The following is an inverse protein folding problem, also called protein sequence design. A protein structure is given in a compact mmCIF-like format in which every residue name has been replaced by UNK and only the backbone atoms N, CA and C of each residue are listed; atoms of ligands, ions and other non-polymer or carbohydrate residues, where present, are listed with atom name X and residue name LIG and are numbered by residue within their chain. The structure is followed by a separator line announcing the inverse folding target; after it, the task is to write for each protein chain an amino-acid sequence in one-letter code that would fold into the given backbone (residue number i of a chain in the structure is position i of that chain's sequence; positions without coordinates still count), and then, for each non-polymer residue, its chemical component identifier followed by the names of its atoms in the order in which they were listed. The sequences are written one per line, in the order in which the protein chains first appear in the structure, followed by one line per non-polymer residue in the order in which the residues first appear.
data_IF_679590213083
#
_entry.id   IF_679590213083
#
_cell.length_a   1.000
_cell.length_b   1.000
_cell.length_c   1.000
_cell.angle_alpha   90.00
_cell.angle_beta   90.00
_cell.angle_gamma   90.00
#
_symmetry.space_group_name_H-M   'P 1'
#
loop_
_entity.id
_entity.type
_entity.pdbx_description
1 polymer ?
#
# COMPACT_ATOMS: atom_id res chain seq x y z
N UNK A 1 14.62 -23.79 18.29
CA UNK A 1 14.80 -22.63 17.27
C UNK A 1 13.63 -22.87 15.92
N UNK A 2 13.41 -24.13 15.30
CA UNK A 2 12.26 -24.41 14.74
C UNK A 2 10.76 -24.29 15.38
N UNK A 3 10.73 -24.26 16.16
CA UNK A 3 8.96 -23.32 16.51
C UNK A 3 8.68 -22.43 16.40
N UNK A 4 9.41 -21.00 16.22
CA UNK A 4 9.49 -20.29 16.50
C UNK A 4 9.16 -19.34 14.99
N UNK A 5 10.23 -20.25 14.00
CA UNK A 5 9.73 -19.73 12.45
C UNK A 5 8.55 -20.50 11.92
N UNK A 6 8.20 -21.64 12.12
CA UNK A 6 6.79 -22.12 12.06
C UNK A 6 5.66 -21.09 12.62
N UNK A 7 5.36 -20.74 13.46
CA UNK A 7 4.66 -19.77 14.41
C UNK A 7 4.59 -18.73 13.72
N UNK A 8 5.83 -18.39 13.00
CA UNK A 8 5.87 -16.56 12.33
C UNK A 8 5.33 -16.71 11.09
N UNK A 9 5.65 -18.28 10.39
CA UNK A 9 4.94 -18.69 8.83
C UNK A 9 3.28 -18.52 8.97
N UNK A 10 2.52 -19.19 9.86
CA UNK A 10 1.35 -19.31 10.21
C UNK A 10 0.76 -17.99 10.45
N UNK A 11 1.43 -16.76 11.54
CA UNK A 11 0.77 -15.66 11.27
C UNK A 11 0.55 -15.19 10.71
N UNK A 12 1.83 -14.88 9.47
CA UNK A 12 2.10 -14.31 8.02
C UNK A 12 1.02 -15.02 6.73
N UNK A 13 0.54 -15.94 7.33
CA UNK A 13 -0.53 -16.50 6.58
C UNK A 13 -1.81 -16.06 6.84
N UNK A 14 -1.92 -16.57 8.14
CA UNK A 14 -3.23 -15.95 8.29
C UNK A 14 -3.60 -14.46 7.98
N UNK A 15 -2.48 -13.42 8.38
CA UNK A 15 -2.42 -12.19 7.81
C UNK A 15 -3.06 -12.15 6.52
N UNK A 16 -1.93 -12.34 5.35
CA UNK A 16 -3.09 -12.68 4.48
C UNK A 16 -3.80 -13.01 3.73
N UNK A 17 -4.69 -14.51 4.74
CA UNK A 17 -6.01 -14.39 4.40
C UNK A 17 -6.78 -13.60 4.78
N UNK A 18 -7.10 -13.00 5.77
CA UNK A 18 -7.23 -11.92 6.25
C UNK A 18 -7.80 -10.87 5.11
N UNK A 19 -6.79 -10.41 4.69
CA UNK A 19 -6.69 -9.59 3.63
C UNK A 19 -7.49 -10.27 2.33
N UNK A 20 -7.48 -11.06 2.18
CA UNK A 20 -7.88 -12.10 1.31
C UNK A 20 -9.65 -11.46 1.27
N UNK A 21 -9.90 -12.46 2.45
CA UNK A 21 -11.10 -12.30 2.83
C UNK A 21 -11.71 -10.77 2.74
N UNK A 22 -11.01 -9.63 3.15
CA UNK A 22 -11.51 -8.43 2.99
C UNK A 22 -11.29 -8.06 1.43
N UNK A 23 -10.79 -8.57 0.76
CA UNK A 23 -10.93 -7.82 -0.78
C UNK A 23 -12.12 -8.67 -1.34
N UNK A 24 -12.59 -10.21 -0.35
CA UNK A 24 -13.32 -10.92 -1.25
C UNK A 24 -14.56 -10.05 -1.07
N UNK A 25 -14.67 -9.77 0.20
CA UNK A 25 -16.40 -8.97 0.32
C UNK A 25 -16.48 -8.20 -0.28
N UNK A 26 -15.44 -6.88 -0.33
CA UNK A 26 -16.11 -5.86 -1.14
C UNK A 26 -15.99 -6.05 -2.87
N UNK A 27 -15.37 -7.43 -3.75
CA UNK A 27 -16.12 -7.43 -4.77
C UNK A 27 -17.57 -7.91 -4.45
N UNK A 28 -17.98 -8.47 -4.04
CA UNK A 28 -19.16 -9.74 -3.99
C UNK A 28 -20.47 -8.55 -3.49
N UNK A 29 -20.42 -7.79 -3.07
CA UNK A 29 -21.22 -6.38 -2.39
C UNK A 29 -21.26 -5.35 -2.93
N UNK A 30 -21.42 -5.72 -4.24
CA UNK A 30 -22.04 -4.48 -5.52
C UNK A 30 -23.34 -4.23 -5.50
N UNK A 31 -23.82 -3.32 -4.52
CA UNK A 31 -25.75 -2.81 -4.57
C UNK A 31 -25.28 -1.44 -4.87
N UNK A 32 -25.58 -0.91 -5.45
CA UNK A 32 -25.50 0.48 -5.92
C UNK A 32 -26.47 1.13 -4.67
N UNK A 33 -25.58 2.08 -3.87
CA UNK A 33 -26.66 3.42 -3.41
C UNK A 33 -25.92 4.33 -4.03
N UNK A 34 -26.73 5.50 -4.66
CA UNK A 34 -26.61 7.06 -5.20
C UNK A 34 -26.27 7.50 -4.04
N UNK A 35 -25.47 8.26 -3.36
CA UNK A 35 -25.54 9.67 -2.74
C UNK A 35 -24.61 10.42 -3.71
N UNK A 36 -25.31 11.87 -3.21
CA UNK A 36 -25.05 13.06 -4.09
C UNK A 36 -23.67 13.76 -4.44
N UNK A 37 -23.29 14.15 -5.42
CA UNK A 37 -22.57 15.24 -5.93
C UNK A 37 -21.92 16.25 -4.96
N UNK A 38 -20.50 16.42 -5.01
CA UNK A 38 -20.03 17.25 -5.04
C UNK A 38 -18.47 17.45 -4.07
N UNK A 39 -17.71 16.70 -5.23
CA UNK A 39 -16.29 16.59 -5.19
C UNK A 39 -16.16 14.61 -5.19
N UNK A 40 -16.48 14.58 -6.90
CA UNK A 40 -16.29 13.16 -6.71
C UNK A 40 -14.48 12.64 -6.69
N UNK A 41 -14.36 11.99 -5.44
CA UNK A 41 -12.88 11.33 -5.07
C UNK A 41 -13.30 10.26 -6.08
N UNK A 42 -12.57 10.52 -7.44
CA UNK A 42 -12.42 9.92 -8.62
C UNK A 42 -11.89 8.64 -8.57
N UNK A 43 -10.69 8.29 -7.29
CA UNK A 43 -10.13 7.57 -7.67
C UNK A 43 -10.25 6.59 -6.04
N UNK A 44 -11.32 6.59 -5.48
CA UNK A 44 -11.76 6.00 -4.04
C UNK A 44 -12.69 5.53 -4.33
N UNK A 45 -13.11 4.58 -3.41
CA UNK A 45 -13.96 3.57 -3.04
C UNK A 45 -14.26 3.65 -1.60
N UNK A 46 -15.74 4.07 -0.94
CA UNK A 46 -16.32 4.33 0.19
C UNK A 46 -16.40 2.92 1.12
N UNK A 47 -16.14 2.56 1.65
CA UNK A 47 -16.73 1.21 2.57
C UNK A 47 -17.80 1.80 3.29
N UNK A 48 -18.68 0.64 4.13
CA UNK A 48 -19.53 0.46 4.92
C UNK A 48 -19.24 1.23 6.30
N UNK A 49 -18.07 1.23 6.51
CA UNK A 49 -17.16 1.76 8.22
C UNK A 49 -16.91 3.15 7.56
N UNK A 50 -17.15 3.84 6.73
CA UNK A 50 -16.89 5.34 6.13
C UNK A 50 -15.00 5.13 5.53
N UNK A 51 -14.18 4.15 5.41
CA UNK A 51 -13.70 3.59 5.22
C UNK A 51 -13.02 4.22 3.54
N UNK A 52 -12.31 4.91 3.47
CA UNK A 52 -11.86 5.17 1.70
C UNK A 52 -10.36 4.47 1.60
N UNK A 53 -10.96 3.74 0.23
CA UNK A 53 -9.87 2.46 -0.27
C UNK A 53 -9.78 3.11 -1.80
N UNK A 54 -8.37 3.17 -1.93
CA UNK A 54 -8.04 3.63 -3.12
C UNK A 54 -8.10 3.01 -4.37
N UNK A 55 -8.72 3.33 -5.51
CA UNK A 55 -8.24 2.41 -6.92
C UNK A 55 -7.71 2.39 -7.92
N UNK A 56 -6.97 3.89 -7.92
CA UNK A 56 -6.40 4.23 -8.82
C UNK A 56 -5.55 2.85 -9.65
N UNK A 57 -5.68 2.75 -10.83
CA UNK A 57 -4.78 1.69 -11.29
C UNK A 57 -3.36 1.84 -11.83
N UNK A 58 -3.00 3.32 -11.65
CA UNK A 58 -1.45 3.75 -11.61
C UNK A 58 -0.76 4.17 -10.07
N UNK A 59 -1.17 3.98 -8.88
CA UNK A 59 -1.16 3.68 -7.79
C UNK A 59 -1.04 2.32 -7.41
N UNK A 60 -1.75 0.84 -8.40
CA UNK A 60 -1.40 -0.29 -8.20
C UNK A 60 -0.26 -0.98 -9.19
N UNK A 61 0.07 -0.10 -10.07
CA UNK A 61 1.73 -0.39 -10.51
C UNK A 61 2.42 -0.85 -10.06
N UNK A 62 2.85 -1.80 -10.36
CA UNK A 62 4.65 -1.96 -9.78
C UNK A 62 5.56 -0.86 -10.18
N UNK A 63 6.48 -0.90 -9.58
CA UNK A 63 7.59 -0.17 -9.35
C UNK A 63 9.10 -0.84 -9.03
N UNK A 64 9.81 -0.04 -9.17
CA UNK A 64 11.31 -0.23 -9.00
C UNK A 64 12.27 0.79 -7.80
N UNK A 65 12.90 -0.16 -7.18
CA UNK A 65 14.14 0.94 -6.03
C UNK A 65 15.11 0.12 -6.03
N UNK A 66 16.15 0.34 -6.14
CA UNK A 66 17.40 -0.07 -6.22
C UNK A 66 17.65 -1.62 -6.46
N UNK A 67 16.63 -2.00 -8.07
CA UNK A 67 16.52 -3.72 -7.91
C UNK A 67 15.70 -4.36 -7.08
N UNK A 68 15.16 -3.28 -6.20
CA UNK A 68 13.61 -4.34 -5.31
C UNK A 68 12.20 -3.63 -6.29
N UNK A 69 11.73 -4.87 -6.37
CA UNK A 69 9.96 -4.20 -6.46
C UNK A 69 9.06 -4.20 -5.49
N UNK A 70 8.66 -2.94 -5.89
CA UNK A 70 7.61 -2.50 -4.82
C UNK A 70 6.38 -2.87 -5.53
N UNK A 71 5.41 -3.60 -4.93
CA UNK A 71 3.72 -3.79 -5.65
C UNK A 71 2.87 -4.10 -4.47
N UNK A 72 1.32 -4.37 -4.78
CA UNK A 72 0.53 -4.51 -4.00
C UNK A 72 0.12 -3.06 -3.15
N UNK A 73 0.68 -2.10 -3.75
CA UNK A 73 0.02 -0.65 -3.39
C UNK A 73 -0.59 -0.01 -2.88
N UNK A 74 -1.53 -0.32 -1.46
CA UNK A 74 -2.56 0.30 -1.29
C UNK A 74 -2.73 1.59 -0.23
N UNK A 75 -3.71 2.17 -0.65
CA UNK A 75 -3.68 3.79 -0.02
C UNK A 75 -5.28 3.86 0.68
N UNK A 76 -5.13 3.27 1.72
CA UNK A 76 -6.65 3.70 2.63
C UNK A 76 -6.68 4.98 3.71
N UNK A 77 -7.79 5.22 4.20
CA UNK A 77 -7.58 6.74 4.91
C UNK A 77 -9.24 6.38 6.07
N UNK A 78 -9.44 6.89 6.87
CA UNK A 78 -10.21 6.55 7.63
C UNK A 78 -10.98 8.48 7.84
N UNK A 79 -10.04 9.13 6.93
CA UNK A 79 -10.52 10.69 7.32
C UNK A 79 -9.78 11.70 7.99
N UNK A 80 -8.89 10.97 9.06
CA UNK A 80 -7.81 11.58 9.92
C UNK A 80 -6.56 10.91 9.50
N UNK A 81 -6.08 9.83 9.27
CA UNK A 81 -5.07 8.97 9.22
C UNK A 81 -5.23 8.15 8.03
N UNK A 82 -3.79 8.73 6.68
CA UNK A 82 -3.79 7.58 5.83
C UNK A 82 -3.13 6.76 5.79
N UNK A 83 -2.98 5.08 5.24
CA UNK A 83 -2.01 3.96 5.69
C UNK A 83 -1.69 3.56 4.48
N UNK A 84 -0.66 3.48 3.81
CA UNK A 84 0.10 3.49 2.69
C UNK A 84 0.90 1.71 3.01
N UNK A 85 0.88 0.83 2.25
CA UNK A 85 1.03 -0.39 2.28
C UNK A 85 1.27 -0.63 0.98
N UNK A 86 2.61 -2.06 1.15
CA UNK A 86 2.46 -2.24 -0.34
C UNK A 86 3.86 -3.23 0.11
N UNK A 87 4.69 -3.96 -0.76
CA UNK A 87 5.01 -5.24 -0.75
C UNK A 87 6.66 -4.99 -0.89
N UNK A 88 7.75 -4.94 -0.90
CA UNK A 88 8.73 -4.44 -0.95
C UNK A 88 9.26 -6.36 -1.48
N UNK A 89 10.19 -6.42 -2.95
CA UNK A 89 10.85 -7.84 -3.04
C UNK A 89 12.12 -7.30 -3.55
N UNK A 90 13.30 -7.93 -3.46
CA UNK A 90 14.65 -8.20 -3.66
C UNK A 90 14.53 -9.26 -4.66
N UNK A 91 14.41 -8.82 -6.42
CA UNK A 91 14.81 -9.11 -7.45
C UNK A 91 15.95 -9.74 -7.99
N UNK A 92 17.17 -9.01 -6.72
CA UNK A 92 18.63 -8.94 -7.34
C UNK A 92 19.09 -10.15 -6.72
N UNK A 93 20.41 -10.37 -7.08
CA UNK A 93 21.15 -11.20 -6.59
C UNK A 93 22.10 -11.04 -5.28
N UNK A 94 22.00 -9.73 -5.27
CA UNK A 94 22.68 -9.22 -4.24
C UNK A 94 21.49 -8.75 -2.76
N UNK A 95 21.84 -8.60 -1.74
CA UNK A 95 21.62 -8.16 -0.29
C UNK A 95 21.26 -6.80 -0.70
N UNK A 96 19.81 -6.57 -0.56
CA UNK A 96 19.77 -5.00 -0.50
C UNK A 96 18.98 -4.24 0.59
N UNK A 97 18.42 -3.21 0.82
CA UNK A 97 17.52 -2.44 1.72
C UNK A 97 18.53 -2.02 2.57
N UNK A 98 18.35 -1.80 3.96
CA UNK A 98 19.09 -1.10 4.89
C UNK A 98 18.92 0.40 4.85
N UNK A 99 17.63 0.94 4.14
CA UNK A 99 17.94 2.42 3.95
C UNK A 99 16.57 2.78 4.56
N UNK A 100 16.62 4.27 4.57
CA UNK A 100 15.20 5.32 4.51
C UNK A 100 14.87 5.44 3.58
N UNK A 101 13.64 5.70 2.73
CA UNK A 101 13.04 5.78 1.43
C UNK A 101 12.08 7.11 1.54
N UNK A 102 11.86 7.91 0.78
CA UNK A 102 10.89 9.11 0.46
C UNK A 102 9.72 8.19 -0.44
N UNK A 103 8.02 8.49 -0.22
CA UNK A 103 7.08 8.07 -0.67
C UNK A 103 6.53 9.03 -1.25
N UNK A 104 6.80 9.97 -2.38
CA UNK A 104 5.60 10.65 -2.80
C UNK A 104 4.34 10.73 -2.85
N UNK A 105 3.75 10.80 -2.91
CA UNK A 105 1.78 10.34 -3.42
C UNK A 105 1.56 11.99 -4.23
N UNK A 106 1.13 11.34 -5.56
CA UNK A 106 0.68 12.29 -6.62
C UNK A 106 -0.29 12.33 -6.87
N UNK A 107 -0.93 13.77 -7.35
CA UNK A 107 -2.19 13.52 -8.28
C UNK A 107 -2.34 13.10 -9.74
N UNK A 108 -3.30 14.05 -10.45
CA UNK A 108 -2.79 13.12 -11.77
C UNK A 108 -2.26 14.11 -12.67
N UNK A 109 -1.95 15.43 -12.24
CA UNK A 109 -1.17 16.16 -12.36
C UNK A 109 0.72 15.96 -12.49
N UNK A 110 0.62 15.12 -12.15
CA UNK A 110 2.21 14.36 -11.27
C UNK A 110 2.63 15.35 -10.26
N UNK A 111 1.54 16.09 -9.79
CA UNK A 111 1.86 17.41 -8.81
C UNK A 111 1.90 16.53 -7.20
N UNK A 112 2.96 16.81 -6.32
CA UNK A 112 3.27 16.03 -5.19
C UNK A 112 2.13 16.57 -4.58
N UNK A 113 1.29 15.16 -3.72
CA UNK A 113 0.38 16.54 -2.38
C UNK A 113 0.88 16.12 -1.16
N UNK A 114 2.07 14.66 -0.99
CA UNK A 114 2.54 14.68 0.18
C UNK A 114 3.90 13.87 -0.09
N UNK A 115 4.85 14.11 0.72
CA UNK A 115 5.49 12.71 0.75
C UNK A 115 5.60 12.30 2.27
N UNK A 116 6.06 10.82 2.64
CA UNK A 116 5.80 10.10 3.50
C UNK A 116 7.52 9.11 3.59
N UNK A 117 7.81 9.43 4.58
CA UNK A 117 9.07 8.22 5.65
C UNK A 117 8.55 7.18 5.35
N UNK A 118 9.50 6.26 5.06
CA UNK A 118 9.79 4.81 5.00
C UNK A 118 11.12 4.46 5.37
N UNK A 119 11.13 3.21 5.44
CA UNK A 119 12.49 2.53 6.26
C UNK A 119 12.06 0.95 5.00
N UNK A 120 13.03 0.50 4.39
CA UNK A 120 13.35 -0.76 3.73
C UNK A 120 14.34 -1.22 4.61
N UNK A 121 14.14 -2.65 5.66
CA UNK A 121 15.19 -3.07 6.23
C UNK A 121 16.07 -3.87 4.92
N UNK A 122 17.08 -4.40 5.69
CA UNK A 122 18.10 -5.43 4.79
C UNK A 122 17.58 -6.94 4.24
N UNK A 123 17.18 -7.22 3.19
CA UNK A 123 16.51 -7.79 2.28
C UNK A 123 17.22 -8.92 1.60
N UNK A 124 17.51 -10.22 1.61
CA UNK A 124 18.42 -11.31 1.18
C UNK A 124 17.83 -11.82 -0.78
N UNK A 125 18.32 -11.94 -1.30
CA UNK A 125 17.73 -12.09 -2.57
C UNK A 125 16.78 -13.14 -2.86
N UNK A 126 15.51 -12.36 -3.43
CA UNK A 126 14.20 -13.28 -3.67
C UNK A 126 13.06 -13.24 -2.04
N UNK A 127 13.81 -12.71 -0.87
CA UNK A 127 12.74 -12.23 -0.18
C UNK A 127 11.83 -10.75 -0.09
N UNK A 128 10.96 -11.24 0.21
CA UNK A 128 9.89 -9.79 0.28
C UNK A 128 9.75 -9.15 2.26
N UNK A 129 9.51 -7.82 2.07
CA UNK A 129 9.24 -7.12 3.40
C UNK A 129 7.63 -6.50 2.88
N UNK A 130 7.31 -5.84 3.88
CA UNK A 130 6.31 -5.24 3.91
C UNK A 130 6.20 -3.68 4.50
N UNK A 131 6.11 -2.80 3.23
CA UNK A 131 6.18 -1.18 3.22
C UNK A 131 4.58 -1.08 4.01
N UNK A 132 5.13 -0.09 5.46
CA UNK A 132 3.60 0.30 6.32
C UNK A 132 4.26 2.02 7.01
N UNK A 133 3.66 2.53 5.83
CA UNK A 133 3.95 4.01 6.30
C UNK A 133 2.57 4.52 6.92
N UNK A 134 2.09 5.74 7.85
CA UNK A 134 0.97 6.36 7.71
C UNK A 134 1.55 8.37 7.49
N UNK A 135 0.34 8.87 7.08
CA UNK A 135 0.44 10.21 7.32
C UNK A 135 -0.97 11.20 7.84
N UNK A 136 -0.89 11.79 8.11
CA UNK A 136 -2.06 12.59 9.04
C UNK A 136 -3.34 13.20 7.73
N UNK A 137 -4.31 13.07 8.01
CA UNK A 137 -5.22 13.97 7.15
C UNK A 137 -5.45 12.33 5.58
N UNK A 138 -6.45 13.07 5.00
CA UNK A 138 -7.05 12.24 3.80
C UNK A 138 -6.36 12.34 2.47
N UNK A 139 -5.32 11.46 2.16
CA UNK A 139 -4.69 11.29 1.03
C UNK A 139 -5.53 10.10 0.36
N UNK A 140 -6.41 9.88 0.58
CA UNK A 140 -6.65 8.54 -0.32
C UNK A 140 -7.19 8.55 -1.54
N UNK A 141 -7.52 10.01 -2.65
CA UNK A 141 -8.31 10.38 -4.15
C UNK A 141 -6.40 10.53 -4.41
N UNK A 142 -5.40 10.00 -3.74
CA UNK A 142 -4.18 9.60 -5.01
C UNK A 142 -4.28 9.53 -6.12
N UNK A 143 -3.39 9.62 -7.15
CA UNK A 143 -3.63 9.26 -8.55
C UNK A 143 -2.19 7.86 -8.91
N UNK A 144 -1.02 8.56 -8.47
CA UNK A 144 0.01 7.55 -8.57
C UNK A 144 1.05 7.93 -7.16
N UNK A 145 1.44 7.26 -7.24
CA UNK A 145 3.25 7.24 -6.08
C UNK A 145 4.78 7.18 -6.71
N UNK A 146 5.47 7.65 -6.14
CA UNK A 146 6.97 7.60 -6.49
C UNK A 146 7.67 7.25 -5.39
N UNK A 147 8.47 6.28 -5.13
CA UNK A 147 9.55 5.84 -4.41
C UNK A 147 11.05 6.11 -4.18
N UNK A 148 11.58 6.49 -3.74
CA UNK A 148 13.48 6.86 -3.68
C UNK A 148 13.79 6.57 -2.35
N UNK A 149 15.28 6.35 -2.83
CA UNK A 149 16.18 5.99 -1.80
C UNK A 149 16.55 7.76 -1.56
N UNK A 150 16.47 7.50 0.14
CA UNK A 150 16.86 9.14 0.68
C UNK A 150 18.18 9.42 1.18
#
# INVERSE_FOLDING_TARGET
MKNNEKKFILTLIVISIIIIAIVAIVINNKKEEKTNANNEEKYVDVLQDGTKLNKSSKLQETKTIDGMEVSDFQLTSNGNVTVLLGTITNKSNEVKGDYPVSIKILDEKENEIITVGGYIGELQPGKSTQLNCSATFDYANAYDFEITKK
#
